data_IF_651371981712
#
_entry.id   IF_651371981712
#
_cell.length_a   1.000
_cell.length_b   1.000
_cell.length_c   1.000
_cell.angle_alpha   90.00
_cell.angle_beta   90.00
_cell.angle_gamma   90.00
#
_symmetry.space_group_name_H-M   'P 1'
#
loop_
_entity.id
_entity.type
_entity.pdbx_description
1 polymer ?
#
# COMPACT_ATOMS: atom_id res chain seq x y z
N UNK A 1 11.58 -19.17 -23.57
CA UNK A 1 12.86 -18.61 -24.49
C UNK A 1 13.59 -18.58 -22.83
N UNK A 2 14.39 -19.07 -23.00
CA UNK A 2 15.56 -18.59 -21.16
C UNK A 2 15.77 -17.00 -21.53
N UNK A 3 15.52 -16.45 -20.14
CA UNK A 3 15.10 -14.81 -20.14
C UNK A 3 16.92 -14.62 -19.93
N UNK A 4 17.38 -14.04 -20.68
CA UNK A 4 18.75 -13.94 -20.21
C UNK A 4 19.43 -12.62 -19.17
N UNK A 5 19.36 -13.06 -18.02
CA UNK A 5 19.88 -12.68 -17.21
C UNK A 5 21.30 -11.51 -16.91
N UNK A 6 21.45 -10.55 -17.28
CA UNK A 6 22.63 -9.91 -16.52
C UNK A 6 23.33 -10.13 -15.24
N UNK A 7 24.49 -9.90 -14.86
CA UNK A 7 25.43 -10.42 -13.69
C UNK A 7 24.91 -9.65 -12.67
N UNK A 8 24.34 -8.62 -12.56
CA UNK A 8 24.08 -7.90 -11.59
C UNK A 8 22.19 -7.97 -10.99
N UNK A 9 21.55 -8.68 -11.82
CA UNK A 9 20.30 -9.14 -11.88
C UNK A 9 20.47 -10.25 -11.22
N UNK A 10 20.77 -11.41 -11.99
CA UNK A 10 21.69 -12.69 -11.11
C UNK A 10 21.84 -12.61 -9.90
N UNK A 11 23.14 -11.78 -9.76
CA UNK A 11 23.31 -11.59 -8.22
C UNK A 11 22.12 -11.25 -7.26
N UNK A 12 20.97 -10.78 -8.20
CA UNK A 12 19.86 -10.29 -7.02
C UNK A 12 19.11 -11.08 -6.94
N UNK A 13 18.86 -11.95 -7.70
CA UNK A 13 18.03 -13.05 -8.00
C UNK A 13 18.72 -14.25 -6.58
N UNK A 14 19.79 -14.41 -6.99
CA UNK A 14 20.41 -15.81 -6.20
C UNK A 14 20.66 -14.92 -4.58
N UNK A 15 21.10 -14.51 -4.22
CA UNK A 15 21.67 -13.85 -2.56
C UNK A 15 20.70 -14.10 -1.77
N UNK A 16 20.83 -14.89 -0.74
CA UNK A 16 20.67 -15.24 0.30
C UNK A 16 20.78 -14.51 1.40
N UNK A 17 20.05 -14.47 2.66
CA UNK A 17 20.35 -13.82 4.12
C UNK A 17 20.86 -12.27 4.13
N UNK A 18 20.35 -11.88 3.38
CA UNK A 18 20.94 -10.46 3.27
C UNK A 18 19.81 -9.55 3.21
N UNK A 19 19.56 -8.52 3.70
CA UNK A 19 18.80 -7.47 3.56
C UNK A 19 19.70 -6.87 2.03
N UNK A 20 18.51 -6.93 0.97
CA UNK A 20 18.95 -6.55 -0.75
C UNK A 20 18.52 -5.18 -1.05
N UNK A 21 19.07 -4.02 -1.18
CA UNK A 21 18.64 -3.02 -1.90
C UNK A 21 19.04 -3.08 -3.34
N UNK A 22 17.92 -2.95 -4.43
CA UNK A 22 18.05 -2.61 -5.63
C UNK A 22 17.68 -1.54 -6.59
N UNK A 23 18.75 -0.82 -6.71
CA UNK A 23 18.41 0.32 -7.62
C UNK A 23 18.65 0.49 -8.87
N UNK A 24 17.44 0.67 -9.56
CA UNK A 24 17.49 0.52 -11.16
C UNK A 24 16.70 1.44 -11.43
N UNK A 25 16.67 1.91 -13.21
CA UNK A 25 15.97 2.53 -13.77
C UNK A 25 14.61 1.91 -14.18
N UNK A 26 13.58 2.84 -14.68
CA UNK A 26 12.73 2.47 -15.24
C UNK A 26 12.66 1.81 -15.97
N UNK A 27 12.09 0.53 -16.29
CA UNK A 27 12.13 -0.35 -17.75
C UNK A 27 13.55 -1.52 -17.33
N UNK A 28 14.17 -1.83 -16.78
CA UNK A 28 15.21 -2.38 -16.26
C UNK A 28 15.00 -3.50 -15.66
N UNK A 29 13.92 -4.39 -15.64
CA UNK A 29 13.69 -5.34 -15.37
C UNK A 29 13.11 -5.34 -13.86
N UNK A 30 13.39 -5.02 -12.91
CA UNK A 30 13.04 -4.99 -11.78
C UNK A 30 11.89 -5.98 -11.36
N UNK A 31 10.95 -5.45 -11.34
CA UNK A 31 9.43 -6.73 -11.80
C UNK A 31 9.99 -8.51 -12.04
N UNK A 32 10.63 -8.13 -12.95
CA UNK A 32 10.90 -9.29 -13.55
C UNK A 32 11.72 -10.09 -12.87
N UNK A 33 12.91 -9.17 -12.41
CA UNK A 33 14.21 -10.12 -11.40
C UNK A 33 13.90 -10.65 -10.09
N UNK A 34 12.90 -9.69 -9.29
CA UNK A 34 12.02 -9.98 -7.97
C UNK A 34 11.11 -11.12 -8.40
N UNK A 35 10.61 -11.47 -9.26
CA UNK A 35 9.44 -12.34 -10.13
C UNK A 35 10.64 -13.29 -9.73
N UNK A 36 11.30 -13.80 -10.28
CA UNK A 36 12.50 -14.94 -10.60
C UNK A 36 12.69 -15.07 -9.49
N UNK A 37 13.46 -13.87 -8.73
CA UNK A 37 14.27 -14.28 -7.42
C UNK A 37 12.55 -15.04 -6.60
N UNK A 38 11.69 -14.99 -6.38
CA UNK A 38 10.52 -15.08 -5.64
C UNK A 38 10.14 -16.82 -5.97
N UNK A 39 10.21 -17.12 -7.57
CA UNK A 39 10.12 -18.14 -8.14
C UNK A 39 11.16 -19.11 -7.95
N UNK A 40 12.30 -18.89 -8.11
CA UNK A 40 13.60 -19.71 -7.48
C UNK A 40 13.74 -20.29 -6.20
N UNK A 41 13.14 -19.19 -5.11
CA UNK A 41 13.36 -19.78 -4.04
C UNK A 41 12.01 -20.47 -3.75
N UNK A 42 10.79 -20.53 -4.27
CA UNK A 42 9.80 -21.58 -3.59
C UNK A 42 10.17 -23.17 -4.34
N UNK A 43 10.99 -23.01 -5.54
CA UNK A 43 11.09 -24.13 -6.39
C UNK A 43 13.06 -24.60 -6.18
N UNK A 44 13.47 -23.94 -5.18
CA UNK A 44 14.87 -24.49 -4.78
C UNK A 44 14.57 -25.82 -4.22
N UNK A 45 15.28 -26.58 -4.68
CA UNK A 45 15.44 -28.39 -4.39
C UNK A 45 16.05 -28.57 -3.09
N UNK A 46 16.95 -27.66 -2.36
CA UNK A 46 17.48 -27.91 -1.20
C UNK A 46 16.94 -27.31 0.08
N UNK A 47 16.80 -25.98 0.12
CA UNK A 47 15.90 -25.13 0.91
C UNK A 47 14.79 -24.59 0.26
N UNK A 48 13.74 -25.17 -0.10
CA UNK A 48 12.64 -23.96 -0.44
C UNK A 48 11.72 -23.50 0.42
N UNK A 49 10.94 -22.06 -0.09
CA UNK A 49 10.58 -21.56 1.21
C UNK A 49 9.23 -21.62 1.04
N UNK A 50 8.62 -21.47 1.68
CA UNK A 50 7.02 -21.48 1.96
C UNK A 50 6.54 -19.92 0.88
N UNK A 51 5.76 -19.86 0.41
CA UNK A 51 4.97 -18.52 0.16
C UNK A 51 3.94 -18.07 1.30
N UNK A 52 3.42 -18.87 2.23
CA UNK A 52 3.33 -18.09 3.11
C UNK A 52 3.70 -17.63 4.03
N UNK A 53 5.28 -17.31 4.15
CA UNK A 53 6.46 -16.83 5.34
C UNK A 53 6.82 -15.94 4.14
N UNK A 54 6.51 -15.55 3.22
CA UNK A 54 7.01 -14.46 2.17
C UNK A 54 5.40 -13.36 2.67
N UNK A 55 5.86 -11.74 2.70
CA UNK A 55 5.33 -10.87 2.60
C UNK A 55 5.96 -10.04 1.19
N UNK A 56 4.97 -10.06 0.38
CA UNK A 56 5.05 -9.17 -0.76
C UNK A 56 4.47 -7.78 -0.86
N UNK A 57 4.98 -7.02 -1.13
CA UNK A 57 3.53 -5.88 -1.50
C UNK A 57 4.44 -5.08 -2.82
N UNK A 58 3.06 -4.51 -3.13
CA UNK A 58 3.28 -3.67 -4.47
C UNK A 58 2.52 -2.17 -4.52
N UNK A 59 2.54 -1.44 -5.06
CA UNK A 59 2.32 -0.18 -4.93
C UNK A 59 0.69 -0.02 -5.65
N UNK A 60 0.22 -1.10 -6.44
CA UNK A 60 -0.96 -1.66 -7.29
C UNK A 60 -1.44 -2.34 -7.02
N UNK A 61 -2.88 -2.61 -6.98
CA UNK A 61 -3.71 -4.05 -7.16
C UNK A 61 -3.15 -4.74 -8.22
N UNK A 62 -2.98 -4.16 -9.97
CA UNK A 62 -2.93 -4.82 -10.77
C UNK A 62 -1.69 -5.54 -10.68
N UNK A 63 -0.57 -4.83 -10.07
CA UNK A 63 0.82 -5.64 -10.37
C UNK A 63 0.94 -6.37 -9.03
N UNK A 64 0.16 -6.46 -8.39
CA UNK A 64 0.08 -7.70 -7.15
C UNK A 64 -0.68 -8.89 -7.74
N UNK A 65 -1.70 -8.80 -8.84
CA UNK A 65 -2.59 -9.74 -9.73
C UNK A 65 -1.34 -10.00 -10.37
N UNK A 66 -0.68 -9.45 -11.04
CA UNK A 66 0.45 -9.91 -12.48
C UNK A 66 0.89 -10.48 -12.17
N UNK A 67 1.80 -10.35 -10.36
CA UNK A 67 2.80 -11.27 -9.82
C UNK A 67 2.14 -12.48 -9.49
N UNK A 68 0.82 -12.46 -8.93
CA UNK A 68 0.41 -13.71 -8.52
C UNK A 68 0.19 -14.57 -9.43
N UNK A 69 -0.09 -13.96 -10.70
CA UNK A 69 -0.68 -14.75 -11.86
C UNK A 69 0.71 -15.42 -12.52
N UNK A 70 2.19 -14.81 -12.46
CA UNK A 70 2.98 -15.29 -13.00
C UNK A 70 4.17 -16.17 -11.80
N UNK A 71 3.69 -16.41 -11.08
CA UNK A 71 4.34 -17.47 -9.76
C UNK A 71 3.20 -18.24 -9.89
N UNK A 72 2.12 -18.47 -10.08
CA UNK A 72 1.06 -19.30 -10.28
C UNK A 72 1.31 -20.17 -11.46
N UNK A 73 1.49 -19.23 -12.51
CA UNK A 73 1.93 -20.06 -13.86
C UNK A 73 3.08 -20.93 -13.85
N UNK A 74 4.61 -20.03 -13.10
CA UNK A 74 6.01 -21.31 -12.94
C UNK A 74 5.39 -21.94 -12.00
N UNK A 75 5.07 -22.05 -11.22
CA UNK A 75 4.44 -23.48 -10.00
C UNK A 75 4.28 -24.38 -11.03
N UNK A 76 2.98 -24.04 -11.56
CA UNK A 76 2.37 -25.19 -12.80
C UNK A 76 3.58 -25.80 -13.74
N UNK A 77 3.99 -24.72 -14.14
CA UNK A 77 5.15 -25.50 -15.24
C UNK A 77 6.60 -25.90 -14.24
N UNK A 78 6.73 -25.66 -13.07
CA UNK A 78 7.60 -26.95 -12.48
C UNK A 78 6.75 -28.21 -11.93
N UNK A 79 5.54 -28.25 -11.52
CA UNK A 79 4.59 -29.27 -11.49
C UNK A 79 4.78 -30.15 -12.76
N UNK A 80 4.63 -29.33 -14.16
CA UNK A 80 4.70 -30.14 -15.23
C UNK A 80 5.85 -31.26 -15.49
N UNK A 81 7.26 -30.50 -15.00
CA UNK A 81 8.20 -30.95 -14.88
C UNK A 81 8.22 -32.60 -14.22
N UNK A 82 7.82 -31.95 -12.89
CA UNK A 82 7.60 -32.77 -11.55
C UNK A 82 6.14 -32.87 -10.84
N UNK A 83 5.37 -33.72 -11.37
CA UNK A 83 4.20 -33.75 -11.04
C UNK A 83 3.98 -34.41 -9.27
N UNK A 84 5.02 -35.29 -9.24
CA UNK A 84 4.95 -35.94 -7.53
C UNK A 84 5.15 -34.67 -6.41
N UNK A 85 6.01 -33.80 -7.00
CA UNK A 85 6.27 -32.87 -5.95
C UNK A 85 5.24 -32.20 -5.05
N UNK A 86 5.20 -33.02 -3.75
CA UNK A 86 4.07 -32.18 -2.87
C UNK A 86 4.46 -30.68 -2.24
N UNK A 87 5.62 -30.52 -2.09
CA UNK A 87 6.03 -29.27 -1.92
C UNK A 87 5.39 -28.08 -3.08
N UNK A 88 5.54 -28.30 -4.28
CA UNK A 88 5.37 -27.12 -5.41
C UNK A 88 3.38 -27.59 -5.79
N UNK A 89 3.13 -28.52 -5.03
CA UNK A 89 1.55 -28.81 -4.87
C UNK A 89 0.89 -27.68 -3.61
N UNK A 90 1.86 -27.95 -2.76
CA UNK A 90 1.01 -27.31 -1.36
C UNK A 90 1.45 -25.96 -1.60
N UNK A 91 2.54 -24.99 -2.50
CA UNK A 91 2.35 -24.17 -2.98
C UNK A 91 1.19 -23.33 -3.59
N UNK A 92 0.99 -24.06 -4.43
CA UNK A 92 0.13 -23.69 -5.39
C UNK A 92 -1.01 -23.36 -4.60
N UNK A 93 -1.92 -24.43 -3.84
CA UNK A 93 -2.87 -23.84 -2.82
C UNK A 93 -2.58 -22.90 -1.80
N UNK A 94 -1.75 -22.55 -1.62
CA UNK A 94 -1.46 -21.66 -0.71
C UNK A 94 -0.99 -20.37 -1.34
N UNK A 95 -1.26 -20.06 -2.38
CA UNK A 95 -0.89 -18.90 -3.15
C UNK A 95 -2.22 -17.83 -2.92
N UNK A 96 -3.32 -18.66 -3.16
CA UNK A 96 -4.30 -17.93 -3.07
C UNK A 96 -4.99 -17.10 -1.91
N UNK A 97 -3.94 -17.62 -0.68
CA UNK A 97 -3.90 -16.72 0.67
C UNK A 97 -3.08 -15.97 0.94
N UNK A 98 -1.61 -16.42 0.21
CA UNK A 98 -0.77 -15.31 0.17
C UNK A 98 -0.43 -14.04 0.49
N UNK A 99 0.49 -13.51 0.92
CA UNK A 99 0.31 -11.70 1.83
C UNK A 99 1.15 -11.41 0.14
N UNK A 100 0.27 -11.23 -1.06
CA UNK A 100 0.84 -10.46 -2.23
C UNK A 100 -0.32 -9.43 -2.54
N UNK A 101 0.16 -8.43 -1.80
CA UNK A 101 -0.75 -7.17 -2.01
C UNK A 101 -0.53 -5.84 -2.22
N UNK A 102 -1.36 -4.75 -2.18
CA UNK A 102 -0.82 -3.42 -1.69
C UNK A 102 -0.45 -3.50 -0.40
N UNK A 103 0.65 -2.17 -0.02
CA UNK A 103 0.83 -1.47 1.21
C UNK A 103 -0.43 -0.97 2.32
N UNK A 104 -1.43 -0.54 1.67
CA UNK A 104 -2.51 -0.42 1.70
C UNK A 104 -3.27 -1.20 2.66
N UNK A 105 -3.40 -2.02 1.54
CA UNK A 105 -4.76 -3.54 1.81
C UNK A 105 -3.60 -4.26 2.93
N UNK A 106 -2.41 -4.32 3.02
CA UNK A 106 -1.45 -5.20 3.99
C UNK A 106 -1.93 -4.64 5.37
N UNK A 107 -1.38 -3.25 5.45
CA UNK A 107 -1.95 -2.22 6.66
C UNK A 107 -3.56 -2.34 7.27
N UNK A 108 -4.42 -2.29 6.18
CA UNK A 108 -6.00 -2.37 6.57
C UNK A 108 -6.50 -3.92 6.75
N UNK A 109 -5.21 -5.17 6.69
CA UNK A 109 -5.21 -6.53 7.42
C UNK A 109 -4.98 -6.54 8.54
N UNK A 110 -3.82 -5.93 8.95
CA UNK A 110 -2.96 -5.72 9.80
C UNK A 110 -4.19 -5.20 10.95
N UNK A 111 -4.76 -4.34 10.68
CA UNK A 111 -5.55 -3.15 11.40
C UNK A 111 -7.06 -4.35 11.79
N UNK A 112 -7.61 -4.89 10.56
CA UNK A 112 -8.40 -5.68 11.13
C UNK A 112 -8.44 -7.10 11.84
N UNK A 113 -6.86 -7.19 12.03
CA UNK A 113 -6.50 -8.25 12.62
C UNK A 113 -6.64 -8.30 14.43
N UNK A 114 -6.53 -6.77 14.41
CA UNK A 114 -5.92 -6.11 15.78
C UNK A 114 -7.38 -4.89 16.08
N UNK A 115 -8.29 -5.26 15.42
CA UNK A 115 -9.07 -4.14 15.50
C UNK A 115 -9.46 -4.18 17.37
N UNK A 116 -9.67 -4.95 18.29
CA UNK A 116 -10.13 -4.80 19.56
C UNK A 116 -8.88 -4.23 20.17
N UNK A 117 -7.63 -4.09 19.75
CA UNK A 117 -6.37 -3.59 20.40
C UNK A 117 -6.29 -2.14 19.89
N UNK A 118 -7.37 -1.80 18.97
CA UNK A 118 -7.17 -0.17 18.36
C UNK A 118 -8.00 0.52 19.06
N UNK A 119 -8.88 -0.87 19.66
CA UNK A 119 -10.58 -0.34 20.56
C UNK A 119 -11.54 0.61 19.21
N UNK A 120 -11.34 -0.12 17.97
CA UNK A 120 -12.24 -0.23 16.78
C UNK A 120 -13.05 -0.89 16.78
N UNK A 121 -14.43 -0.99 16.50
CA UNK A 121 -15.54 -1.28 15.87
C UNK A 121 -15.02 -2.37 15.55
N UNK A 122 -15.42 -3.89 15.39
CA UNK A 122 -15.26 -4.79 14.33
C UNK A 122 -16.33 -4.65 13.34
N UNK A 123 -17.00 -4.02 12.78
CA UNK A 123 -17.70 -3.94 11.83
C UNK A 123 -17.18 -2.36 10.84
N UNK A 124 -15.67 -2.04 11.15
CA UNK A 124 -15.54 -0.81 10.93
C UNK A 124 -14.93 -0.59 9.50
N UNK A 125 -15.22 0.30 9.05
CA UNK A 125 -14.74 0.35 7.37
C UNK A 125 -14.00 1.60 7.22
N UNK A 126 -13.42 1.90 6.16
CA UNK A 126 -12.49 2.62 5.18
C UNK A 126 -13.50 3.62 4.97
N UNK A 127 -13.73 4.84 5.42
CA UNK A 127 -14.60 6.25 4.61
C UNK A 127 -13.83 6.65 3.26
N UNK A 128 -15.14 6.82 2.06
CA UNK A 128 -14.73 7.21 0.85
C UNK A 128 -14.00 8.74 1.18
N UNK A 129 -13.59 9.12 0.24
CA UNK A 129 -13.16 10.35 0.23
C UNK A 129 -14.49 11.87 -0.02
N UNK A 130 -15.78 11.19 -0.24
CA UNK A 130 -16.82 12.16 -0.03
C UNK A 130 -17.08 12.49 1.14
N UNK A 131 -17.21 10.76 1.55
CA UNK A 131 -17.69 10.85 3.09
C UNK A 131 -16.59 11.80 4.37
N UNK A 132 -15.22 11.52 3.92
CA UNK A 132 -13.79 12.37 4.35
C UNK A 132 -14.19 13.99 4.25
N UNK A 133 -14.43 14.27 2.98
CA UNK A 133 -14.68 16.00 2.79
C UNK A 133 -16.14 16.14 3.73
N UNK A 134 -16.88 15.75 3.32
CA UNK A 134 -18.04 16.26 4.29
C UNK A 134 -18.25 16.30 6.00
N UNK A 135 -17.45 15.35 6.31
CA UNK A 135 -16.85 15.38 7.94
C UNK A 135 -16.16 16.61 7.95
N UNK A 136 -15.13 16.57 7.01
CA UNK A 136 -13.85 17.60 7.30
C UNK A 136 -14.55 18.85 7.06
N UNK A 137 -15.64 19.15 6.33
CA UNK A 137 -16.46 20.07 5.97
C UNK A 137 -17.60 20.82 7.75
N UNK A 138 -17.65 19.33 7.83
CA UNK A 138 -18.71 19.76 9.41
C UNK A 138 -17.92 20.26 10.23
N UNK A 139 -17.19 19.46 10.67
CA UNK A 139 -15.91 19.61 11.61
C UNK A 139 -15.53 20.99 11.45
N UNK A 140 -15.39 21.48 10.44
CA UNK A 140 -14.50 22.53 10.27
C UNK A 140 -15.67 24.12 10.32
N UNK A 141 -16.59 24.21 10.16
CA UNK A 141 -17.75 25.30 10.86
C UNK A 141 -18.46 24.91 12.09
N UNK A 142 -18.24 23.62 12.63
CA UNK A 142 -18.14 23.28 14.21
C UNK A 142 -16.64 24.44 14.62
N UNK A 143 -16.09 24.35 14.42
CA UNK A 143 -14.60 25.18 14.77
C UNK A 143 -14.87 26.29 14.53
N UNK A 144 -15.00 26.90 13.38
CA UNK A 144 -15.47 28.55 12.91
C UNK A 144 -16.33 29.33 13.81
N UNK A 145 -17.35 28.56 14.15
CA UNK A 145 -18.51 28.75 14.95
C UNK A 145 -17.80 29.23 16.54
N UNK A 146 -16.96 28.02 16.89
CA UNK A 146 -16.79 28.15 18.30
C UNK A 146 -15.74 29.39 18.15
N UNK A 147 -14.73 29.36 17.27
CA UNK A 147 -13.43 30.47 17.80
C UNK A 147 -14.90 31.89 17.23
N UNK A 148 -15.72 32.23 17.05
CA UNK A 148 -16.72 33.45 16.62
C UNK A 148 -16.99 33.42 17.77
N UNK A 149 -17.83 32.54 18.88
CA UNK A 149 -18.18 32.69 19.94
C UNK A 149 -16.82 33.11 21.38
N UNK A 150 -15.39 32.73 20.89
CA UNK A 150 -14.84 32.64 21.95
C UNK A 150 -13.69 33.27 22.05
N UNK A 151 -13.37 33.97 20.43
CA UNK A 151 -12.52 34.86 20.48
C UNK A 151 -12.92 36.12 19.47
N UNK A 152 -12.39 37.53 20.59
CA UNK A 152 -13.41 38.69 20.42
C UNK A 152 -12.45 39.28 18.64
N UNK A 153 -11.35 38.71 18.73
CA UNK A 153 -10.46 39.31 17.67
C UNK A 153 -10.62 38.45 15.72
N UNK A 154 -12.03 36.95 16.29
CA UNK A 154 -11.91 36.06 14.92
C UNK A 154 -12.75 36.76 13.99
N UNK A 155 -14.12 37.41 14.09
CA UNK A 155 -14.34 38.18 13.68
C UNK A 155 -14.11 39.02 12.54
N UNK A 156 -13.34 39.82 13.28
CA UNK A 156 -12.10 40.97 12.80
C UNK A 156 -11.87 40.59 11.63
N UNK A 157 -10.77 39.65 12.36
CA UNK A 157 -9.90 38.63 10.86
C UNK A 157 -10.88 38.32 9.80
N UNK A 158 -12.13 37.55 9.96
CA UNK A 158 -12.35 37.35 9.10
C UNK A 158 -13.62 38.56 8.01
N UNK A 159 -13.62 39.70 8.57
CA UNK A 159 -14.00 40.80 7.95
C UNK A 159 -12.62 41.12 6.93
N UNK A 160 -11.73 41.03 7.46
CA UNK A 160 -10.37 41.27 6.70
C UNK A 160 -10.23 40.50 5.18
N UNK A 161 -10.66 38.98 5.41
CA UNK A 161 -10.54 38.11 4.30
C UNK A 161 -11.67 38.11 3.17
N UNK A 162 -13.14 38.69 3.82
CA UNK A 162 -14.19 39.09 3.34
C UNK A 162 -14.16 40.22 2.03
N UNK A 163 -13.16 41.14 2.51
CA UNK A 163 -13.10 41.92 2.10
C UNK A 163 -12.10 41.94 1.07
N UNK A 164 -11.45 41.44 0.70
CA UNK A 164 -10.29 40.58 -0.46
C UNK A 164 -11.34 40.21 -1.43
N UNK A 165 -12.44 39.26 -1.43
CA UNK A 165 -12.94 37.92 -2.43
C UNK A 165 -14.83 38.42 -2.00
N UNK A 166 -15.62 38.89 -2.82
CA UNK A 166 -16.92 39.03 -3.35
C UNK A 166 -17.58 37.63 -2.92
N UNK A 167 -16.64 36.29 -2.73
CA UNK A 167 -17.49 35.15 -2.75
C UNK A 167 -17.44 34.94 -1.56
N UNK A 168 -18.50 34.42 -0.98
CA UNK A 168 -18.94 33.34 -0.04
C UNK A 168 -17.86 32.86 0.74
N UNK A 169 -17.38 32.23 2.13
CA UNK A 169 -17.02 31.88 2.98
C UNK A 169 -15.60 31.07 3.03
N UNK A 170 -14.64 32.93 2.31
CA UNK A 170 -13.59 32.68 2.39
C UNK A 170 -12.35 31.90 3.29
N UNK A 171 -12.96 32.28 4.51
CA UNK A 171 -12.56 31.69 5.53
C UNK A 171 -11.88 30.37 5.74
N UNK A 172 -13.52 29.47 5.28
CA UNK A 172 -13.48 27.79 4.96
C UNK A 172 -12.58 27.77 4.02
N UNK A 173 -12.30 28.28 3.13
CA UNK A 173 -11.30 27.78 1.99
C UNK A 173 -9.84 28.12 2.05
N UNK A 174 -9.60 29.15 2.83
CA UNK A 174 -8.10 29.30 3.70
C UNK A 174 -8.13 28.26 4.51
N UNK A 175 -8.72 28.07 6.12
CA UNK A 175 -8.42 27.31 6.73
C UNK A 175 -8.57 25.75 6.31
N UNK A 176 -9.26 25.10 5.08
CA UNK A 176 -9.22 23.92 4.49
C UNK A 176 -7.98 23.60 3.73
N UNK A 177 -7.60 24.87 2.82
CA UNK A 177 -6.24 24.46 2.53
C UNK A 177 -5.05 24.76 3.22
N UNK A 178 -4.96 25.52 4.09
CA UNK A 178 -4.03 25.33 5.45
C UNK A 178 -4.21 24.30 6.47
N UNK A 179 -5.10 23.70 6.63
CA UNK A 179 -5.02 22.19 7.14
C UNK A 179 -4.54 21.06 6.13
N UNK A 180 -4.92 21.22 5.10
CA UNK A 180 -4.32 20.20 3.82
C UNK A 180 -2.89 20.22 3.87
N UNK A 181 -2.43 21.70 3.91
CA UNK A 181 -1.00 21.88 3.62
C UNK A 181 0.37 21.47 5.30
N UNK A 182 -0.91 21.80 6.64
CA UNK A 182 -0.24 20.96 7.75
C UNK A 182 -0.02 19.63 7.36
N UNK A 183 -0.96 19.06 7.17
CA UNK A 183 -1.42 17.45 7.67
C UNK A 183 0.47 16.78 6.50
N UNK A 184 0.82 17.92 5.72
CA UNK A 184 1.49 16.64 4.80
C UNK A 184 2.84 17.54 5.32
N UNK A 185 3.18 18.03 6.18
CA UNK A 185 4.42 18.59 6.84
C UNK A 185 4.72 17.68 7.70
N UNK A 186 5.56 16.69 7.56
CA UNK A 186 6.59 16.01 8.76
C UNK A 186 6.72 16.55 10.02
N UNK A 187 6.44 16.42 10.75
CA UNK A 187 6.85 16.23 12.17
C UNK A 187 8.72 16.41 12.23
#
# INVERSE_FOLDING_TARGET
MATNWTEAQLKAITSRDKTLLVSAAAGSGKTATLTERIIRKLTDKDAPADISDMLIVTFTRASAADLRAKISAALREALATDPENTHLTKQLVKLSSAHISTIDSFYLDAVRKNFAKLSLSSGFRVADSSETDLLAKNVMNEVILSFYETNEQFPRLCECFEKIRDTGDVMHEVLTDLYGKCMHVPE
#
